data_IF_455042014804
#
_entry.id   IF_455042014804
#
_cell.length_a   1.000
_cell.length_b   1.000
_cell.length_c   1.000
_cell.angle_alpha   90.00
_cell.angle_beta   90.00
_cell.angle_gamma   90.00
#
_symmetry.space_group_name_H-M   'P 1'
#
loop_
_entity.id
_entity.type
_entity.pdbx_description
1 polymer ?
#
# COMPACT_ATOMS: atom_id res chain seq x y z
N UNK A 1 3.67 -0.47 0.32
CA UNK A 1 4.27 0.44 0.95
C UNK A 1 5.14 1.40 0.20
N UNK A 2 5.24 2.83 -0.12
CA UNK A 2 6.57 3.25 -1.25
C UNK A 2 5.80 4.59 -1.01
N UNK A 3 7.11 5.36 -1.79
CA UNK A 3 6.56 6.89 -2.28
C UNK A 3 4.83 7.00 -2.55
N UNK A 4 4.12 7.96 -2.67
CA UNK A 4 2.62 8.58 -3.29
C UNK A 4 3.27 8.21 -5.06
N UNK A 5 2.52 7.80 -5.67
CA UNK A 5 2.74 7.35 -7.18
C UNK A 5 3.50 6.31 -7.41
N UNK A 6 4.10 5.34 -6.68
CA UNK A 6 5.51 4.57 -7.25
C UNK A 6 4.86 3.18 -7.67
N UNK A 7 3.24 3.07 -7.99
CA UNK A 7 2.94 1.87 -8.25
C UNK A 7 2.60 1.06 -7.38
N UNK A 8 2.07 1.11 -5.97
CA UNK A 8 1.84 0.53 -5.14
C UNK A 8 0.45 -0.36 -5.73
N UNK A 9 -0.83 0.20 -6.00
CA UNK A 9 -2.11 -0.26 -6.12
C UNK A 9 -2.14 -0.98 -7.79
N UNK A 10 -1.04 -0.22 -8.21
CA UNK A 10 -1.06 -1.76 -9.78
C UNK A 10 -0.18 -2.78 -9.43
N UNK A 11 0.84 -2.50 -8.43
CA UNK A 11 1.92 -3.91 -8.28
C UNK A 11 0.73 -5.05 -7.12
N UNK A 12 -0.12 -4.38 -6.18
CA UNK A 12 -0.96 -5.47 -5.80
C UNK A 12 -2.16 -5.71 -6.16
N UNK A 13 -2.52 -5.22 -7.17
CA UNK A 13 -3.56 -5.28 -8.25
C UNK A 13 -3.22 -6.25 -8.97
N UNK A 14 -2.43 -6.30 -9.86
CA UNK A 14 -1.77 -7.59 -10.53
C UNK A 14 -1.18 -8.63 -9.40
N UNK A 15 -0.58 -8.53 -8.18
CA UNK A 15 0.25 -9.23 -7.42
C UNK A 15 -0.84 -10.63 -6.65
N UNK A 16 -2.24 -9.76 -5.94
CA UNK A 16 -3.66 -10.55 -5.67
C UNK A 16 -4.71 -10.76 -6.07
N UNK A 17 -5.01 -10.00 -7.35
CA UNK A 17 -5.80 -10.03 -8.45
C UNK A 17 -6.78 -9.19 -7.49
N UNK A 18 -6.50 -8.13 -7.73
CA UNK A 18 -7.04 -6.65 -6.79
C UNK A 18 -7.99 -5.97 -7.98
N UNK A 19 -9.10 -5.27 -7.23
CA UNK A 19 -8.79 -3.64 -8.47
C UNK A 19 -9.36 -2.35 -7.35
N UNK A 20 -7.92 -2.34 -6.86
CA UNK A 20 -7.89 -1.28 -6.28
C UNK A 20 -7.91 0.00 -7.36
N UNK A 21 -8.70 1.01 -7.20
CA UNK A 21 -8.69 1.94 -8.27
C UNK A 21 -7.64 2.73 -8.33
N UNK A 22 -6.74 2.82 -9.57
CA UNK A 22 -5.72 3.08 -9.73
C UNK A 22 -5.30 4.37 -9.44
N UNK A 23 -3.79 4.35 -9.26
CA UNK A 23 -3.19 5.70 -8.47
C UNK A 23 -3.83 6.46 -7.04
N UNK A 24 -4.72 6.62 -7.29
CA UNK A 24 -5.79 7.41 -6.23
C UNK A 24 -6.86 7.09 -5.04
N UNK A 25 -6.79 5.76 -5.33
CA UNK A 25 -7.74 4.92 -4.52
C UNK A 25 -6.82 4.81 -2.85
N UNK A 26 -5.33 4.92 -3.37
CA UNK A 26 -4.96 5.20 -1.62
C UNK A 26 -4.43 6.76 -1.19
N UNK A 27 -5.27 7.59 -1.70
CA UNK A 27 -4.78 9.03 -1.80
C UNK A 27 -4.50 9.69 -0.46
N UNK A 28 -6.17 8.51 0.50
CA UNK A 28 -5.82 8.91 2.00
C UNK A 28 -6.15 7.53 2.68
N UNK A 29 -5.28 7.36 3.97
CA UNK A 29 -5.81 5.99 4.80
C UNK A 29 -5.26 5.03 4.30
N UNK A 30 -5.91 3.65 4.75
CA UNK A 30 -5.89 2.62 3.98
C UNK A 30 -7.20 1.32 3.38
N UNK A 31 -7.00 1.27 2.46
CA UNK A 31 -8.20 0.59 2.01
C UNK A 31 -7.73 -1.07 1.78
N UNK A 32 -8.89 -1.95 1.67
CA UNK A 32 -8.84 -3.25 2.32
C UNK A 32 -9.71 -3.65 0.78
N UNK A 33 -8.93 -5.42 0.64
CA UNK A 33 -9.54 -6.36 -0.36
C UNK A 33 -9.39 -7.36 0.86
N UNK A 34 -10.68 -8.20 0.80
CA UNK A 34 -10.60 -9.53 1.49
C UNK A 34 -11.24 -10.84 0.21
N UNK A 35 -10.38 -11.37 0.04
CA UNK A 35 -10.56 -12.86 -0.31
C UNK A 35 -10.41 -13.88 0.27
N UNK A 36 -11.79 -14.20 0.82
CA UNK A 36 -11.91 -15.91 1.54
C UNK A 36 -11.34 -16.99 0.51
N UNK A 37 -11.06 -17.69 1.59
CA UNK A 37 -10.46 -19.44 0.63
C UNK A 37 -10.77 -19.96 1.76
N UNK A 38 -10.41 -21.93 1.39
CA UNK A 38 -11.05 -22.43 2.05
C UNK A 38 -10.38 -22.57 3.50
N UNK A 39 -8.90 -22.36 3.72
CA UNK A 39 -8.64 -22.46 5.33
C UNK A 39 -8.35 -21.04 5.52
N UNK A 40 -7.97 -19.94 4.62
CA UNK A 40 -7.58 -18.41 5.20
C UNK A 40 -8.39 -17.59 4.75
N UNK A 41 -8.09 -16.16 5.35
CA UNK A 41 -8.30 -15.46 4.23
C UNK A 41 -7.18 -14.41 3.71
N UNK A 42 -6.91 -14.08 2.71
CA UNK A 42 -6.27 -13.30 1.92
C UNK A 42 -6.86 -12.15 2.08
N UNK A 43 -5.97 -11.41 2.40
CA UNK A 43 -5.96 -9.85 3.01
C UNK A 43 -5.22 -8.81 2.57
N UNK A 44 -5.64 -8.15 1.41
CA UNK A 44 -4.55 -7.44 0.61
C UNK A 44 -4.83 -5.61 1.27
N UNK A 45 -3.83 -5.10 1.67
CA UNK A 45 -3.47 -3.85 2.63
C UNK A 45 -2.90 -2.70 1.75
N UNK A 46 -3.35 -1.81 0.90
CA UNK A 46 -3.04 -0.38 0.17
C UNK A 46 -3.55 0.58 0.85
N UNK A 47 -2.39 0.97 1.64
CA UNK A 47 -1.40 2.09 1.97
C UNK A 47 -1.45 2.88 1.47
N UNK A 48 -1.87 4.74 1.89
CA UNK A 48 -1.45 5.65 1.39
C UNK A 48 0.12 6.07 1.27
N UNK A 49 0.45 6.31 -0.17
CA UNK A 49 1.93 6.64 -0.05
C UNK A 49 2.42 7.96 0.51
N UNK A 50 3.49 7.69 1.05
CA UNK A 50 4.60 8.26 2.19
C UNK A 50 5.11 9.34 1.18
N UNK A 51 5.68 10.20 2.00
CA UNK A 51 6.57 11.32 1.37
C UNK A 51 5.08 12.73 0.39
N UNK A 52 4.28 12.45 0.43
CA UNK A 52 3.34 13.42 -0.01
C UNK A 52 3.63 15.04 0.84
N UNK A 53 3.66 15.99 -0.09
CA UNK A 53 4.01 17.31 0.18
C UNK A 53 2.49 17.84 1.26
N UNK A 54 1.47 17.07 1.51
CA UNK A 54 0.94 17.57 2.68
C UNK A 54 1.01 16.53 3.84
N UNK A 55 1.92 15.93 3.98
CA UNK A 55 2.30 14.72 5.14
C UNK A 55 3.01 15.88 6.14
N UNK A 56 3.25 15.34 7.31
CA UNK A 56 4.02 15.34 8.20
C UNK A 56 5.13 13.97 8.37
N UNK A 57 6.38 14.12 8.43
CA UNK A 57 7.51 13.00 8.26
C UNK A 57 6.66 12.10 9.51
N UNK A 58 6.20 12.73 10.62
CA UNK A 58 5.88 11.74 11.64
C UNK A 58 4.38 10.92 11.29
N UNK A 59 3.08 11.40 10.37
CA UNK A 59 2.21 10.64 10.24
C UNK A 59 2.87 9.38 8.87
N UNK A 60 3.62 9.77 8.13
CA UNK A 60 4.39 8.92 7.19
C UNK A 60 4.79 7.67 7.88
N UNK A 61 5.63 7.73 8.87
CA UNK A 61 6.04 7.05 9.66
C UNK A 61 5.19 6.15 10.86
N UNK A 62 4.22 7.11 11.26
CA UNK A 62 3.07 6.00 11.57
C UNK A 62 2.45 5.08 10.66
N UNK A 63 1.75 5.64 9.63
CA UNK A 63 1.44 5.12 8.20
C UNK A 63 2.60 3.39 8.31
N UNK A 64 3.74 4.06 8.09
CA UNK A 64 4.87 2.57 7.45
C UNK A 64 4.22 1.61 8.83
N UNK A 65 4.85 1.98 9.68
CA UNK A 65 4.61 1.12 11.44
C UNK A 65 3.54 0.78 11.49
N UNK A 66 2.64 0.87 11.50
CA UNK A 66 0.67 0.34 11.06
C UNK A 66 0.70 -0.71 10.53
N UNK A 67 1.12 -0.51 9.00
CA UNK A 67 1.56 -1.25 8.06
C UNK A 67 2.10 -2.16 8.09
N UNK A 68 3.60 -2.08 9.22
CA UNK A 68 4.27 -3.30 9.10
C UNK A 68 3.80 -3.84 10.33
N UNK A 69 2.88 -3.42 11.56
CA UNK A 69 2.50 -4.13 12.76
C UNK A 69 1.58 -5.12 12.45
N UNK A 70 0.30 -4.96 11.34
CA UNK A 70 -0.49 -5.46 10.77
C UNK A 70 -0.01 -6.62 9.64
N UNK A 71 0.47 -6.63 9.11
CA UNK A 71 0.94 -7.10 7.97
C UNK A 71 2.09 -8.13 8.13
N UNK A 72 1.34 -9.59 7.25
CA UNK A 72 2.59 -10.63 7.75
C UNK A 72 3.42 -10.38 6.22
N UNK A 73 3.06 -9.74 5.21
CA UNK A 73 3.95 -9.36 4.21
C UNK A 73 4.12 -7.99 3.81
N UNK A 74 5.09 -7.03 3.72
CA UNK A 74 4.88 -5.42 3.35
C UNK A 74 5.86 -5.64 1.90
N UNK A 75 5.19 -5.28 0.85
CA UNK A 75 6.07 -4.94 -0.54
C UNK A 75 6.35 -3.57 -0.31
N UNK A 76 7.63 -3.21 -0.92
CA UNK A 76 8.55 -1.96 -0.90
C UNK A 76 8.15 -1.56 -2.34
N UNK A 77 7.20 -0.78 -2.64
CA UNK A 77 7.63 -0.12 -3.63
C UNK A 77 7.96 1.24 -4.13
N UNK A 78 9.31 0.98 -4.88
CA UNK A 78 10.26 2.19 -4.55
C UNK A 78 10.87 2.06 -6.50
N UNK A 79 10.34 3.86 -6.63
CA UNK A 79 10.61 4.15 -8.19
C UNK A 79 12.55 4.26 -8.33
N UNK A 80 13.01 2.92 -8.70
CA UNK A 80 14.52 2.88 -9.08
C UNK A 80 14.93 3.86 -10.19
N UNK A 81 14.98 4.98 -10.15
CA UNK A 81 15.46 5.99 -10.88
C UNK A 81 17.07 6.12 -11.09
N UNK A 82 17.24 5.28 -12.18
CA UNK A 82 18.95 5.43 -12.41
C UNK A 82 19.38 6.55 -12.86
N UNK A 83 19.80 6.92 -12.12
CA UNK A 83 21.19 8.54 -12.12
C UNK A 83 22.07 8.39 -11.89
#
# INVERSE_FOLDING_TARGET
MGEQSAGNSFTLNHLVDTSFSGSASASEGVWMSVSPTDDALIVALNFEGVYSLEHLAQEDTLLVLFNTAISNLVLFCSMMTLL
#
